data_IF_317578619238
#
_entry.id   IF_317578619238
#
_cell.length_a   1.000
_cell.length_b   1.000
_cell.length_c   1.000
_cell.angle_alpha   90.00
_cell.angle_beta   90.00
_cell.angle_gamma   90.00
#
_symmetry.space_group_name_H-M   'P 1'
#
loop_
_entity.id
_entity.type
_entity.pdbx_description
1 polymer ?
#
# COMPACT_ATOMS: atom_id res chain seq x y z
N UNK A 1 -18.24 -17.38 23.52
CA UNK A 1 -16.91 -17.25 23.56
C UNK A 1 -16.35 -17.34 22.49
N UNK A 2 -16.95 -17.12 21.77
CA UNK A 2 -16.55 -17.52 20.10
C UNK A 2 -15.63 -16.18 18.93
N UNK A 3 -16.07 -14.66 20.07
CA UNK A 3 -16.06 -13.84 19.09
C UNK A 3 -14.14 -13.15 19.39
N UNK A 4 -13.52 -13.83 20.49
CA UNK A 4 -12.51 -13.23 21.00
C UNK A 4 -11.10 -14.37 20.72
N UNK A 5 -11.65 -15.67 20.24
CA UNK A 5 -10.66 -15.76 19.65
C UNK A 5 -10.28 -16.09 18.52
N UNK A 6 -11.12 -15.46 17.65
CA UNK A 6 -11.45 -15.12 16.17
C UNK A 6 -10.60 -13.80 16.12
N UNK A 7 -10.58 -12.79 16.62
CA UNK A 7 -9.82 -11.56 17.00
C UNK A 7 -8.14 -12.10 17.20
N UNK A 8 -7.94 -12.98 18.25
CA UNK A 8 -6.49 -12.93 18.68
C UNK A 8 -5.99 -13.66 17.63
N UNK A 9 -6.38 -14.38 16.61
CA UNK A 9 -6.15 -15.50 15.66
C UNK A 9 -5.68 -14.56 14.74
N UNK A 10 -6.71 -13.59 13.85
CA UNK A 10 -6.86 -12.13 13.04
C UNK A 10 -5.38 -11.15 13.32
N UNK A 11 -5.32 -11.06 14.79
CA UNK A 11 -3.75 -9.91 14.99
C UNK A 11 -3.24 -10.66 15.22
N UNK A 12 -2.82 -12.28 15.26
CA UNK A 12 -1.34 -12.96 15.23
C UNK A 12 -1.37 -12.85 13.84
N UNK A 13 -1.82 -13.31 12.67
CA UNK A 13 -1.25 -13.15 11.44
C UNK A 13 -1.43 -11.95 10.64
N UNK A 14 -2.31 -10.95 10.84
CA UNK A 14 -1.47 -9.45 10.76
C UNK A 14 -0.09 -9.37 11.28
N UNK A 15 0.46 -9.62 12.97
CA UNK A 15 1.61 -9.51 13.48
C UNK A 15 2.50 -10.33 12.30
N UNK A 16 2.09 -11.43 12.21
CA UNK A 16 2.94 -12.37 11.65
C UNK A 16 3.42 -11.60 9.98
N UNK A 17 2.54 -11.24 9.41
CA UNK A 17 2.88 -10.48 8.15
C UNK A 17 3.44 -9.18 7.98
N UNK A 18 3.00 -8.45 9.20
CA UNK A 18 4.24 -7.14 9.44
C UNK A 18 5.56 -7.47 9.72
N UNK A 19 5.58 -8.69 10.75
CA UNK A 19 6.95 -8.74 11.23
C UNK A 19 7.90 -9.54 10.03
N UNK A 20 6.87 -10.31 8.82
CA UNK A 20 7.46 -10.17 7.48
C UNK A 20 7.82 -9.34 6.91
N UNK A 21 6.69 -8.70 6.83
CA UNK A 21 7.15 -6.94 5.64
C UNK A 21 8.13 -6.06 6.22
N UNK A 22 8.56 -6.06 7.28
CA UNK A 22 9.74 -5.29 8.22
C UNK A 22 11.18 -5.33 7.04
N UNK A 23 11.48 -6.37 7.50
CA UNK A 23 12.90 -6.74 6.84
C UNK A 23 12.94 -6.62 5.34
N UNK A 24 11.93 -6.93 4.63
CA UNK A 24 11.93 -6.75 3.04
C UNK A 24 11.71 -5.11 2.26
N UNK A 25 11.04 -4.65 3.77
CA UNK A 25 10.36 -2.97 3.21
C UNK A 25 10.94 -2.09 2.83
N UNK A 26 12.82 -2.32 2.49
CA UNK A 26 13.79 -1.58 1.80
C UNK A 26 14.14 -1.89 0.93
N UNK A 27 13.51 -3.43 0.26
CA UNK A 27 14.00 -3.49 -0.97
C UNK A 27 13.08 -3.07 -2.50
N UNK A 28 11.73 -2.57 -2.03
CA UNK A 28 10.66 -1.95 -2.93
C UNK A 28 10.38 -1.08 -2.23
N UNK A 29 9.74 0.36 -3.08
CA UNK A 29 8.80 1.67 -2.75
C UNK A 29 7.83 0.80 -2.49
N UNK A 30 6.93 1.23 -1.01
CA UNK A 30 5.48 0.98 -0.70
C UNK A 30 4.68 2.08 -0.58
N UNK A 31 3.52 1.87 -1.13
CA UNK A 31 2.78 3.43 -1.56
C UNK A 31 1.71 2.93 0.04
N UNK A 32 1.33 3.23 0.53
CA UNK A 32 0.50 3.60 1.53
C UNK A 32 -0.92 4.44 1.14
N UNK A 33 -1.43 3.88 0.47
CA UNK A 33 -2.81 4.70 0.75
C UNK A 33 -4.35 4.98 1.60
N UNK A 34 -4.47 6.36 1.25
CA UNK A 34 -5.55 6.16 2.52
C UNK A 34 -6.44 7.42 1.78
N UNK A 35 -7.75 7.34 3.05
CA UNK A 35 -8.87 8.17 1.97
C UNK A 35 -8.41 9.76 2.17
N UNK A 36 -8.49 10.62 1.44
CA UNK A 36 -9.23 11.81 1.50
C UNK A 36 -10.46 12.41 2.06
N UNK A 37 -11.33 11.84 1.62
CA UNK A 37 -12.84 12.75 2.06
C UNK A 37 -13.69 11.36 2.83
N UNK A 38 -14.63 11.80 3.65
CA UNK A 38 -15.03 10.52 4.65
C UNK A 38 -16.30 10.06 4.23
N UNK A 39 -15.84 8.60 4.13
CA UNK A 39 -17.68 7.93 3.85
C UNK A 39 -19.00 8.08 4.77
N UNK A 40 -20.06 8.35 4.02
CA UNK A 40 -21.27 8.17 4.72
C UNK A 40 -21.43 7.46 5.18
N UNK A 41 -21.65 7.40 6.81
CA UNK A 41 -22.14 6.02 7.71
C UNK A 41 -23.56 6.13 7.63
N UNK A 42 -24.01 5.59 8.71
CA UNK A 42 -25.56 5.53 9.07
C UNK A 42 -26.15 6.30 9.94
N UNK A 43 -27.03 7.03 9.70
CA UNK A 43 -27.31 8.29 10.91
C UNK A 43 -26.88 9.69 10.51
N UNK A 44 -26.63 9.99 9.54
CA UNK A 44 -25.95 10.89 8.65
C UNK A 44 -24.37 11.39 9.42
N UNK A 45 -23.83 10.34 9.59
CA UNK A 45 -22.66 10.67 10.11
C UNK A 45 -21.75 10.43 9.20
N UNK A 46 -20.66 10.95 8.98
CA UNK A 46 -19.57 10.47 7.93
C UNK A 46 -18.15 10.52 9.01
N UNK A 47 -17.21 8.94 8.60
CA UNK A 47 -16.17 8.41 8.99
C UNK A 47 -15.08 8.55 7.90
N UNK A 48 -13.52 8.40 7.76
CA UNK A 48 -12.70 8.31 7.74
C UNK A 48 -12.70 6.23 7.94
N UNK A 49 -13.07 5.40 7.07
CA UNK A 49 -12.96 3.93 7.29
C UNK A 49 -11.65 3.92 7.46
N UNK A 50 -10.47 4.47 6.36
CA UNK A 50 -9.03 4.24 6.27
C UNK A 50 -8.39 5.65 6.78
N UNK A 51 -8.52 6.07 7.71
CA UNK A 51 -7.14 6.87 7.84
C UNK A 51 -5.74 7.10 7.67
N UNK A 52 -5.26 7.88 7.61
CA UNK A 52 -3.99 8.39 7.38
C UNK A 52 -2.99 6.72 8.47
N UNK A 53 -3.31 7.02 9.36
CA UNK A 53 -3.09 6.16 11.07
C UNK A 53 -2.94 4.94 11.27
N UNK A 54 -4.48 4.51 9.84
CA UNK A 54 -4.38 3.04 9.78
C UNK A 54 -3.78 2.56 8.94
N UNK A 55 -3.51 3.59 7.59
CA UNK A 55 -3.16 2.82 6.31
C UNK A 55 -1.36 2.83 6.63
N UNK A 56 -0.59 3.78 7.50
CA UNK A 56 0.56 3.57 7.34
C UNK A 56 1.40 2.28 8.53
N UNK A 57 2.15 1.68 8.33
CA UNK A 57 2.63 0.89 8.91
C UNK A 57 4.04 1.46 9.79
N UNK A 58 3.97 2.11 10.62
CA UNK A 58 5.52 2.30 11.40
C UNK A 58 6.36 1.62 11.08
N UNK A 59 7.76 1.90 10.81
CA UNK A 59 8.81 1.47 10.85
C UNK A 59 9.55 1.06 9.46
N UNK A 60 7.75 0.69 8.44
CA UNK A 60 8.81 0.74 7.25
C UNK A 60 9.61 1.35 6.50
N UNK A 61 10.74 0.90 5.77
CA UNK A 61 11.68 1.45 5.46
C UNK A 61 11.58 2.54 4.20
N UNK A 62 11.22 1.91 3.11
CA UNK A 62 10.81 2.50 1.65
C UNK A 62 9.71 2.91 1.49
N UNK A 63 8.90 3.56 1.92
CA UNK A 63 6.89 3.89 2.23
C UNK A 63 7.05 5.00 2.02
N UNK A 64 6.07 5.52 1.11
CA UNK A 64 5.82 6.90 0.25
C UNK A 64 4.15 6.66 1.31
N UNK A 65 3.56 7.41 2.28
CA UNK A 65 2.17 8.03 2.21
C UNK A 65 1.39 8.43 0.79
N UNK A 66 0.21 7.99 0.36
CA UNK A 66 -0.60 8.69 -0.17
C UNK A 66 -1.78 8.97 -0.59
N UNK A 67 -2.22 10.40 -0.11
CA UNK A 67 -3.67 10.71 -0.08
C UNK A 67 -4.47 10.40 -1.59
N UNK A 68 -5.73 9.55 -1.55
CA UNK A 68 -6.66 9.28 -2.19
C UNK A 68 -7.53 10.42 -2.40
N UNK A 69 -7.95 11.45 -3.46
CA UNK A 69 -9.18 12.42 -3.16
C UNK A 69 -10.50 11.71 -3.59
N UNK A 70 -10.70 10.70 -2.91
CA UNK A 70 -12.34 9.92 -2.87
C UNK A 70 -12.41 9.57 -1.28
N UNK A 71 -13.77 8.89 -1.45
CA UNK A 71 -14.60 8.09 0.20
C UNK A 71 -13.87 7.11 -0.57
N UNK A 72 -13.77 6.01 0.49
CA UNK A 72 -13.59 4.50 1.19
C UNK A 72 -14.24 3.80 -0.07
N UNK A 73 -15.31 4.10 -0.44
CA UNK A 73 -15.99 3.41 -1.19
C UNK A 73 -15.88 3.39 -2.52
N UNK A 74 -14.99 4.38 -3.01
CA UNK A 74 -14.80 4.65 -4.34
C UNK A 74 -13.42 4.98 -4.59
N UNK A 75 -12.32 4.14 -3.37
CA UNK A 75 -10.84 4.34 -3.59
C UNK A 75 -10.68 3.07 -4.32
N UNK A 76 -10.86 2.04 -4.27
CA UNK A 76 -10.51 0.99 -5.29
C UNK A 76 -11.24 0.55 -6.46
N UNK A 77 -12.14 1.48 -6.89
CA UNK A 77 -13.51 1.47 -7.70
C UNK A 77 -13.47 2.80 -8.59
N UNK A 78 -12.79 3.35 -9.63
CA UNK A 78 -12.70 4.42 -10.51
C UNK A 78 -13.83 4.13 -11.33
N UNK A 79 -15.14 5.17 -11.64
CA UNK A 79 -15.88 4.72 -12.86
C UNK A 79 -15.47 5.06 -13.79
N UNK A 80 -14.42 6.43 -14.03
CA UNK A 80 -13.74 7.07 -15.13
C UNK A 80 -12.41 6.94 -14.94
N UNK A 81 -11.52 7.20 -15.90
CA UNK A 81 -10.51 8.28 -16.03
C UNK A 81 -9.86 9.26 -15.36
N UNK A 82 -11.47 10.22 -15.64
CA UNK A 82 -11.25 11.19 -15.07
C UNK A 82 -11.13 11.65 -13.90
N UNK A 83 -11.67 10.29 -13.17
CA UNK A 83 -11.57 10.58 -11.66
C UNK A 83 -10.21 11.37 -10.82
N UNK A 84 -10.22 11.87 -9.93
CA UNK A 84 -9.17 12.72 -9.22
C UNK A 84 -8.25 11.20 -8.91
N UNK A 85 -9.44 10.20 -8.26
CA UNK A 85 -8.57 9.26 -7.65
C UNK A 85 -7.84 8.38 -8.33
N UNK A 86 -8.36 7.98 -9.46
CA UNK A 86 -7.99 7.59 -10.57
C UNK A 86 -6.95 7.87 -11.37
N UNK A 87 -6.31 9.43 -11.70
CA UNK A 87 -5.13 9.71 -11.76
C UNK A 87 -4.36 10.01 -10.98
N UNK A 88 -4.51 10.06 -9.44
CA UNK A 88 -3.44 9.67 -8.19
C UNK A 88 -3.03 8.42 -8.59
N UNK A 89 -3.87 7.26 -8.54
CA UNK A 89 -3.45 5.77 -8.12
C UNK A 89 -2.27 5.57 -9.54
N UNK A 90 -3.17 5.77 -10.87
CA UNK A 90 -2.46 5.72 -11.87
C UNK A 90 -1.59 6.33 -12.49
N UNK A 91 -0.94 7.43 -11.47
CA UNK A 91 -0.07 8.44 -11.74
C UNK A 91 0.96 7.59 -11.04
N UNK A 92 0.99 7.69 -10.02
CA UNK A 92 2.14 6.58 -8.97
C UNK A 92 2.35 5.28 -9.61
N UNK A 93 1.65 4.20 -10.23
CA UNK A 93 1.62 3.43 -10.58
C UNK A 93 2.75 3.37 -12.35
N UNK A 94 2.37 4.27 -12.85
CA UNK A 94 2.90 5.02 -13.78
C UNK A 94 4.34 5.06 -13.98
N UNK A 95 4.69 5.69 -13.06
CA UNK A 95 6.44 6.32 -12.30
C UNK A 95 7.01 4.78 -11.53
N UNK A 96 6.32 4.10 -10.92
CA UNK A 96 6.93 2.88 -10.47
C UNK A 96 7.17 1.60 -11.90
N UNK A 97 6.12 1.79 -12.30
CA UNK A 97 6.45 0.70 -13.60
C UNK A 97 7.33 1.49 -14.64
N UNK A 98 7.56 2.75 -14.63
CA UNK A 98 8.94 3.82 -15.84
C UNK A 98 10.19 2.81 -14.82
N UNK A 99 10.44 3.55 -13.71
CA UNK A 99 10.86 3.42 -12.71
C UNK A 99 11.48 1.62 -12.84
N UNK A 100 10.91 0.51 -12.83
CA UNK A 100 11.09 -0.63 -12.77
C UNK A 100 12.14 -1.56 -13.82
N UNK A 101 12.23 -0.80 -14.65
CA UNK A 101 12.88 -1.52 -15.50
C UNK A 101 14.46 -1.06 -15.41
N UNK A 102 15.03 0.05 -14.94
CA UNK A 102 15.92 0.40 -14.69
C UNK A 102 16.64 -0.52 -13.10
N UNK A 103 15.86 -0.38 -12.16
CA UNK A 103 16.04 -1.38 -11.35
C UNK A 103 16.22 -3.02 -11.58
N UNK A 104 15.47 -3.59 -12.20
CA UNK A 104 15.20 -4.93 -12.43
C UNK A 104 16.42 -5.22 -13.50
N UNK A 105 16.60 -4.28 -14.37
CA UNK A 105 18.11 -4.34 -15.05
C UNK A 105 19.27 -4.44 -14.30
N UNK A 106 19.40 -3.73 -13.56
CA UNK A 106 20.64 -3.62 -12.49
C UNK A 106 20.57 -4.48 -11.79
N UNK A 107 19.68 -4.89 -11.11
CA UNK A 107 19.96 -6.31 -10.72
C UNK A 107 20.11 -7.56 -11.21
N UNK A 108 19.92 -7.82 -12.21
CA UNK A 108 20.15 -9.14 -13.52
C UNK A 108 21.50 -8.77 -14.13
N UNK A 109 21.91 -7.51 -14.20
CA UNK A 109 23.39 -7.58 -14.28
C UNK A 109 24.35 -7.76 -13.54
N UNK A 110 23.86 -7.51 -11.90
CA UNK A 110 24.85 -7.64 -10.41
C UNK A 110 24.44 -9.25 -10.19
N UNK A 111 23.54 -9.88 -10.75
CA UNK A 111 23.21 -11.49 -10.62
C UNK A 111 23.83 -12.07 -11.68
N UNK A 112 24.07 -11.79 -12.78
CA UNK A 112 24.68 -12.00 -13.88
C UNK A 112 26.65 -12.39 -13.14
N UNK A 113 27.27 -11.19 -13.20
CA UNK A 113 28.59 -11.04 -12.42
C UNK A 113 28.73 -11.78 -11.38
N UNK A 114 28.14 -12.11 -10.33
CA UNK A 114 28.04 -12.82 -9.27
C UNK A 114 27.97 -14.57 -9.91
N UNK A 115 27.30 -15.01 -10.70
CA UNK A 115 26.73 -16.50 -11.63
C UNK A 115 28.46 -16.50 -12.22
N UNK A 116 28.60 -15.43 -12.70
CA UNK A 116 29.77 -15.93 -13.35
C UNK A 116 30.95 -15.35 -12.83
N UNK A 117 31.16 -15.78 -11.58
CA UNK A 117 32.46 -15.92 -10.72
C UNK A 117 33.33 -14.62 -10.76
N UNK A 118 33.37 -13.38 -11.27
CA UNK A 118 33.82 -12.06 -11.08
C UNK A 118 32.90 -11.39 -9.93
#
# INVERSE_FOLDING_TARGET
>A
MTGCSKLLSETRWLQQQLGQYGPISEEFVTKFAFEQYPTAAVLGHSILIVPYTSAVVPGAADAEPIAIPTDYIKMGKFGLKSDPGYKTVSGHLRVMAARAGDVVGLRWDIEGRINTGM
#
